data_IF_547333823561
#
_entry.id   IF_547333823561
#
_cell.length_a   1.000
_cell.length_b   1.000
_cell.length_c   1.000
_cell.angle_alpha   90.00
_cell.angle_beta   90.00
_cell.angle_gamma   90.00
#
_symmetry.space_group_name_H-M   'P 1'
#
loop_
_entity.id
_entity.type
_entity.pdbx_description
1 polymer ?
#
# COMPACT_ATOMS: atom_id res chain seq x y z
N UNK A 1 -28.18 -21.28 -11.46
CA UNK A 1 -27.89 -20.35 -12.44
C UNK A 1 -27.84 -19.40 -12.40
N UNK A 2 -28.89 -18.86 -11.70
CA UNK A 2 -29.40 -16.96 -11.70
C UNK A 2 -28.50 -16.33 -10.33
N UNK A 3 -28.53 -17.08 -9.35
CA UNK A 3 -27.88 -16.86 -8.13
C UNK A 3 -26.20 -17.19 -8.33
N UNK A 4 -25.97 -17.75 -9.86
CA UNK A 4 -24.54 -17.83 -9.31
C UNK A 4 -23.94 -16.57 -10.60
N UNK A 5 -25.10 -16.22 -11.03
CA UNK A 5 -24.45 -14.92 -12.31
C UNK A 5 -24.38 -13.91 -11.46
N UNK A 6 -25.64 -13.26 -10.53
CA UNK A 6 -25.25 -11.95 -9.46
C UNK A 6 -24.42 -12.39 -8.53
N UNK A 7 -23.51 -13.87 -7.92
CA UNK A 7 -22.51 -13.65 -7.26
C UNK A 7 -21.20 -13.09 -8.23
N UNK A 8 -21.45 -13.62 -9.39
CA UNK A 8 -19.81 -13.23 -10.82
C UNK A 8 -19.82 -11.62 -10.80
N UNK A 9 -21.07 -10.84 -11.17
CA UNK A 9 -21.34 -9.60 -11.13
C UNK A 9 -20.84 -8.98 -9.72
N UNK A 10 -21.37 -9.67 -8.70
CA UNK A 10 -20.98 -8.32 -7.43
C UNK A 10 -19.50 -8.57 -6.95
N UNK A 11 -18.84 -9.93 -7.40
CA UNK A 11 -17.17 -9.97 -7.23
C UNK A 11 -16.67 -9.36 -8.18
N UNK A 12 -17.20 -9.24 -9.35
CA UNK A 12 -16.63 -8.50 -10.59
C UNK A 12 -16.41 -7.03 -9.87
N UNK A 13 -17.84 -6.57 -9.65
CA UNK A 13 -17.66 -5.45 -8.93
C UNK A 13 -17.04 -4.80 -7.61
N UNK A 14 -17.05 -5.98 -6.72
CA UNK A 14 -16.37 -5.92 -5.96
C UNK A 14 -14.57 -5.17 -6.34
N UNK A 15 -14.14 -6.60 -6.61
CA UNK A 15 -12.67 -6.22 -7.23
C UNK A 15 -11.99 -4.64 -8.14
N UNK A 16 -13.42 -4.29 -8.81
CA UNK A 16 -13.71 -2.97 -9.16
C UNK A 16 -13.18 -1.63 -8.42
N UNK A 17 -13.94 -1.65 -7.33
CA UNK A 17 -14.03 -0.86 -6.28
C UNK A 17 -12.69 -0.77 -5.59
N UNK A 18 -12.33 -2.37 -5.79
CA UNK A 18 -10.97 -2.26 -4.64
C UNK A 18 -9.98 -1.66 -5.66
N UNK A 19 -10.05 -1.60 -7.13
CA UNK A 19 -9.09 -1.31 -7.86
C UNK A 19 -8.96 0.50 -7.74
N UNK A 20 -10.52 0.93 -7.87
CA UNK A 20 -10.65 2.02 -7.95
C UNK A 20 -9.97 2.67 -6.58
N UNK A 21 -10.02 2.14 -5.32
CA UNK A 21 -9.83 2.51 -4.29
C UNK A 21 -8.14 2.62 -3.88
N UNK A 22 -7.56 1.64 -4.80
CA UNK A 22 -6.14 1.61 -4.47
C UNK A 22 -5.42 2.38 -5.54
N UNK A 23 -6.09 3.12 -6.51
CA UNK A 23 -5.37 4.11 -7.49
C UNK A 23 -5.74 5.11 -6.70
N UNK A 24 -6.86 5.40 -6.12
CA UNK A 24 -7.46 6.87 -5.68
C UNK A 24 -6.38 6.67 -4.30
N UNK A 25 -5.63 6.02 -3.65
CA UNK A 25 -4.79 5.92 -2.51
C UNK A 25 -3.52 6.18 -3.07
N UNK A 26 -3.29 5.58 -4.21
CA UNK A 26 -2.02 6.42 -5.16
C UNK A 26 -1.79 7.53 -4.95
N UNK A 27 -2.98 8.17 -5.79
CA UNK A 27 -3.12 9.45 -6.65
C UNK A 27 -2.97 10.43 -5.07
N UNK A 28 -3.81 10.32 -4.11
CA UNK A 28 -3.91 10.78 -2.72
C UNK A 28 -2.20 10.97 -2.16
N UNK A 29 -1.45 10.24 -2.56
CA UNK A 29 0.10 9.73 -1.83
C UNK A 29 1.15 9.81 -3.03
N UNK A 30 0.83 10.64 -3.99
CA UNK A 30 1.32 10.42 -4.95
C UNK A 30 2.60 11.94 -5.21
N UNK A 31 2.32 12.89 -3.72
CA UNK A 31 3.17 13.62 -3.44
C UNK A 31 4.00 13.49 -2.29
N UNK A 32 3.38 12.01 -1.37
CA UNK A 32 3.77 12.12 -0.19
C UNK A 32 5.45 10.92 0.16
N UNK A 33 6.10 12.00 0.30
CA UNK A 33 7.90 11.07 0.84
C UNK A 33 7.58 9.62 0.92
N UNK A 34 8.61 8.80 -0.04
CA UNK A 34 8.68 7.41 0.75
C UNK A 34 7.66 6.58 0.30
N UNK A 35 6.63 7.20 -0.01
CA UNK A 35 5.28 5.85 -0.83
C UNK A 35 5.34 5.47 -1.46
N UNK A 36 4.92 4.25 -1.71
CA UNK A 36 5.27 3.06 -2.52
C UNK A 36 3.75 2.69 -2.73
N UNK A 37 3.76 2.85 -3.96
CA UNK A 37 2.01 2.17 -4.97
C UNK A 37 1.76 0.85 -4.38
N UNK A 38 0.40 0.84 -4.02
CA UNK A 38 -0.12 -0.19 -4.06
C UNK A 38 -0.84 -0.73 -5.67
N UNK A 39 -0.04 -1.65 -5.82
CA UNK A 39 -0.86 -2.57 -6.93
C UNK A 39 -1.74 -3.47 -7.14
N UNK A 40 -2.45 -3.66 -7.99
CA UNK A 40 -3.52 -5.03 -7.99
C UNK A 40 -2.33 -5.71 -8.50
N UNK A 41 -2.31 -7.05 -7.93
CA UNK A 41 -1.89 -8.05 -8.67
C UNK A 41 -2.77 -9.22 -9.11
N UNK A 42 -2.57 -8.50 -10.45
CA UNK A 42 -3.59 -9.27 -11.68
C UNK A 42 -3.17 -10.99 -12.00
N UNK A 43 -1.89 -10.80 -11.61
CA UNK A 43 -0.75 -12.01 -11.82
C UNK A 43 -2.04 -13.64 -11.28
N UNK A 44 -2.34 -13.54 -10.11
CA UNK A 44 -2.71 -14.74 -8.91
C UNK A 44 -4.15 -15.04 -10.02
N UNK A 45 -5.42 -14.11 -10.38
CA UNK A 45 -6.55 -14.54 -10.83
C UNK A 45 -6.95 -14.68 -11.93
N UNK A 46 -5.82 -14.81 -12.80
CA UNK A 46 -6.07 -15.51 -14.44
C UNK A 46 -6.06 -16.40 -14.19
N UNK A 47 -4.36 -16.87 -13.23
CA UNK A 47 -4.01 -18.46 -13.50
C UNK A 47 -5.26 -19.45 -12.56
N UNK A 48 -5.80 -18.54 -11.68
CA UNK A 48 -7.11 -19.54 -10.56
C UNK A 48 -8.60 -19.46 -11.30
N UNK A 49 -8.82 -18.17 -12.52
CA UNK A 49 -9.79 -18.42 -12.67
C UNK A 49 -9.51 -19.45 -14.42
N UNK A 50 -8.08 -19.79 -14.52
CA UNK A 50 -8.01 -20.59 -15.77
C UNK A 50 -7.86 -22.02 -14.84
N UNK A 51 -8.04 -21.99 -13.79
CA UNK A 51 -8.05 -23.44 -12.85
C UNK A 51 -9.81 -24.37 -14.00
N UNK A 52 -10.23 -24.94 -14.87
CA UNK A 52 -11.15 -25.10 -15.49
C UNK A 52 -11.89 -26.23 -13.91
N UNK A 53 -13.38 -25.72 -13.29
CA UNK A 53 -13.90 -26.36 -12.54
C UNK A 53 -13.92 -27.45 -14.16
N UNK A 54 -13.45 -29.04 -13.09
CA UNK A 54 -13.50 -30.05 -13.70
C UNK A 54 -15.17 -30.45 -14.02
N UNK A 55 -15.60 -30.22 -15.23
CA UNK A 55 -17.13 -30.42 -15.42
C UNK A 55 -17.06 -31.41 -15.21
N UNK A 56 -17.54 -32.13 -13.86
CA UNK A 56 -17.22 -33.46 -13.49
C UNK A 56 -18.22 -34.13 -11.55
N UNK A 57 -18.42 -32.72 -11.08
CA UNK A 57 -19.24 -33.55 -10.05
C UNK A 57 -20.19 -32.13 -9.00
N UNK A 58 -21.34 -32.84 -9.19
CA UNK A 58 -23.18 -32.31 -8.81
C UNK A 58 -22.24 -31.98 -7.41
N UNK A 59 -21.65 -31.33 -6.83
CA UNK A 59 -21.51 -30.68 -5.55
C UNK A 59 -20.86 -29.21 -5.70
N UNK A 60 -20.91 -28.70 -7.12
CA UNK A 60 -19.56 -27.26 -6.40
C UNK A 60 -19.70 -25.82 -5.86
N UNK A 61 -19.35 -26.01 -4.78
CA UNK A 61 -18.82 -25.19 -4.16
C UNK A 61 -18.48 -23.73 -4.94
N UNK A 62 -19.52 -22.57 -4.47
CA UNK A 62 -18.86 -21.47 -5.55
C UNK A 62 -17.98 -21.15 -5.64
N UNK A 63 -17.05 -20.59 -7.20
CA UNK A 63 -16.02 -20.21 -7.19
C UNK A 63 -15.47 -18.92 -6.17
N UNK A 64 -13.98 -20.02 -5.61
CA UNK A 64 -13.33 -18.80 -4.16
C UNK A 64 -12.84 -17.66 -4.93
N UNK A 65 -13.72 -16.63 -4.87
CA UNK A 65 -13.19 -15.32 -5.26
C UNK A 65 -11.67 -14.86 -4.22
N UNK A 66 -10.54 -15.39 -5.32
CA UNK A 66 -9.65 -15.19 -4.20
C UNK A 66 -9.65 -13.60 -4.45
N UNK A 67 -9.28 -13.58 -2.91
CA UNK A 67 -9.22 -11.74 -2.66
C UNK A 67 -8.00 -11.11 -3.19
N UNK A 68 -7.93 -10.19 -4.42
CA UNK A 68 -6.63 -9.71 -4.78
C UNK A 68 -6.36 -8.79 -3.42
N UNK A 69 -4.86 -10.12 -3.01
CA UNK A 69 -3.93 -8.87 -2.00
C UNK A 69 -3.59 -7.84 -3.05
N UNK A 70 -3.64 -6.94 -2.26
CA UNK A 70 -3.20 -5.29 -2.52
C UNK A 70 -1.38 -5.62 -2.79
N UNK A 71 -0.92 -5.81 -4.09
CA UNK A 71 1.03 -5.94 -4.08
C UNK A 71 1.67 -4.73 -3.42
N UNK A 72 2.39 -4.69 -2.16
CA UNK A 72 3.13 -3.08 -2.84
C UNK A 72 4.07 -3.36 -3.21
N UNK A 73 4.27 -2.06 -4.52
CA UNK A 73 5.69 -1.71 -5.30
C UNK A 73 6.66 -1.07 -4.97
N UNK A 74 7.93 -2.04 -4.45
CA UNK A 74 9.06 -1.50 -3.83
C UNK A 74 9.89 -0.71 -4.68
N UNK A 75 9.38 -0.50 -5.98
CA UNK A 75 10.02 -0.11 -7.04
C UNK A 75 10.98 1.25 -6.28
N UNK A 76 12.38 1.45 -6.77
CA UNK A 76 12.65 2.98 -6.00
C UNK A 76 11.70 4.21 -6.60
N UNK A 77 11.50 5.21 -5.80
CA UNK A 77 10.93 6.25 -6.23
C UNK A 77 11.92 7.06 -6.87
N UNK A 78 11.78 8.63 -7.52
CA UNK A 78 12.70 9.67 -7.69
C UNK A 78 13.29 10.16 -6.74
N UNK A 79 14.87 10.37 -6.46
CA UNK A 79 15.99 11.16 -5.26
C UNK A 79 15.08 12.56 -5.41
N UNK A 80 15.44 13.32 -4.52
CA UNK A 80 15.45 14.47 -4.39
C UNK A 80 15.86 15.29 -3.52
N UNK A 81 17.34 16.18 -3.92
CA UNK A 81 17.95 16.85 -3.46
C UNK A 81 17.34 18.14 -2.76
N UNK A 82 17.27 18.37 -1.23
CA UNK A 82 16.95 19.37 -0.47
C UNK A 82 17.65 19.99 0.68
N UNK A 83 19.38 19.83 0.70
CA UNK A 83 20.18 20.19 0.83
C UNK A 83 19.99 20.02 2.80
N UNK A 84 18.72 19.73 3.44
CA UNK A 84 18.36 19.66 4.77
C UNK A 84 18.91 18.52 5.41
N UNK A 85 19.66 18.54 6.52
CA UNK A 85 21.10 17.82 7.20
C UNK A 85 20.50 16.96 7.65
N UNK A 86 19.03 16.91 8.31
CA UNK A 86 18.66 15.88 8.95
C UNK A 86 17.23 15.07 7.55
N UNK A 87 17.26 15.22 6.37
CA UNK A 87 16.94 14.53 5.30
C UNK A 87 17.88 13.29 4.65
N UNK A 88 17.22 12.23 4.38
CA UNK A 88 18.15 11.21 4.15
C UNK A 88 17.41 10.09 2.90
N UNK A 89 17.78 9.76 1.82
CA UNK A 89 16.92 9.01 1.04
C UNK A 89 17.83 7.72 1.13
N UNK A 90 17.11 5.88 1.19
CA UNK A 90 17.35 4.85 0.99
C UNK A 90 18.22 4.78 -0.59
N UNK A 91 19.61 4.40 -0.78
CA UNK A 91 19.84 4.16 -1.89
C UNK A 91 19.68 2.13 -2.54
N UNK A 92 18.81 1.56 -2.81
CA UNK A 92 18.46 0.80 -3.02
C UNK A 92 17.09 -0.08 -1.95
N UNK A 93 17.24 -1.36 -1.53
CA UNK A 93 16.35 -1.95 -0.74
C UNK A 93 16.88 -1.49 0.96
N UNK A 94 15.58 -1.10 1.47
CA UNK A 94 16.06 -1.09 3.37
C UNK A 94 14.76 -0.19 3.79
N UNK A 95 14.81 0.37 4.90
CA UNK A 95 13.63 0.85 5.27
C UNK A 95 14.54 1.68 6.85
N UNK A 96 13.96 2.69 7.15
CA UNK A 96 14.12 3.43 8.29
C UNK A 96 13.24 2.74 9.18
N UNK A 97 13.21 2.61 10.39
CA UNK A 97 12.17 1.93 11.56
C UNK A 97 12.38 3.05 12.86
N UNK A 98 10.44 3.29 12.48
CA UNK A 98 10.40 4.24 14.00
C UNK A 98 9.40 3.52 15.11
N UNK A 99 9.21 4.40 16.04
CA UNK A 99 8.48 3.69 16.88
C UNK A 99 6.94 4.32 16.65
N UNK A 100 6.12 3.26 16.59
CA UNK A 100 4.62 3.64 15.71
C UNK A 100 3.70 2.85 17.28
N UNK A 101 2.54 3.44 17.06
CA UNK A 101 1.62 3.27 18.57
C UNK A 101 1.14 2.13 18.60
N UNK A 102 1.32 0.73 17.50
CA UNK A 102 1.94 -0.34 18.22
C UNK A 102 3.00 -1.52 17.76
N UNK A 103 4.27 -0.52 18.07
CA UNK A 103 5.10 -0.93 18.25
C UNK A 103 5.94 -0.73 16.99
N UNK A 104 7.50 -0.82 16.55
CA UNK A 104 8.08 -0.77 15.68
C UNK A 104 7.26 -0.84 13.97
N UNK A 105 7.56 0.09 12.80
CA UNK A 105 6.83 0.32 11.71
C UNK A 105 8.29 0.40 11.05
N UNK A 106 8.05 0.77 9.94
CA UNK A 106 8.61 0.67 8.44
C UNK A 106 8.77 1.96 7.85
N UNK A 107 9.45 2.84 7.17
CA UNK A 107 9.42 3.96 6.15
C UNK A 107 9.86 3.83 5.54
N UNK A 108 9.99 4.69 4.48
CA UNK A 108 10.94 4.94 3.18
C UNK A 108 11.01 6.48 3.32
N UNK A 109 10.05 6.88 3.97
CA UNK A 109 9.83 8.64 4.23
C UNK A 109 11.47 9.34 5.30
N UNK A 110 12.17 9.75 5.00
CA UNK A 110 13.27 10.46 5.18
C UNK A 110 13.64 11.76 5.98
N UNK A 111 12.22 12.60 5.47
CA UNK A 111 12.44 13.81 6.30
C UNK A 111 12.48 13.78 7.77
N UNK A 112 13.24 14.07 8.41
CA UNK A 112 13.21 14.31 9.64
C UNK A 112 13.15 15.26 11.08
N UNK A 113 12.81 15.25 11.67
CA UNK A 113 13.15 16.89 12.81
C UNK A 113 13.40 16.39 13.97
N UNK A 114 13.84 17.77 14.72
CA UNK A 114 13.84 17.26 16.22
C UNK A 114 12.72 17.44 16.42
N UNK A 115 12.38 16.71 17.86
CA UNK A 115 10.88 17.17 18.67
C UNK A 115 11.47 17.75 20.02
N UNK A 116 10.45 18.36 20.64
CA UNK A 116 10.81 19.01 21.97
C UNK A 116 11.16 18.41 23.02
N UNK A 117 11.89 17.12 22.63
CA UNK A 117 12.41 16.26 23.80
C UNK A 117 13.81 16.30 23.34
N UNK A 118 14.10 16.73 22.34
CA UNK A 118 15.36 16.14 21.31
C UNK A 118 15.41 15.48 20.72
N UNK A 119 14.91 14.58 20.50
CA UNK A 119 14.41 13.11 20.16
C UNK A 119 14.43 13.31 18.28
N UNK A 120 15.06 12.31 17.51
CA UNK A 120 14.83 12.72 16.04
C UNK A 120 13.72 11.95 15.55
N UNK A 121 12.60 12.56 14.97
CA UNK A 121 11.03 12.19 14.76
C UNK A 121 10.98 12.50 13.34
N UNK A 122 9.93 11.65 12.61
CA UNK A 122 9.41 11.81 11.60
C UNK A 122 8.59 13.44 11.68
N UNK A 123 8.07 13.59 10.43
CA UNK A 123 7.01 14.88 10.08
C UNK A 123 6.05 14.21 10.78
N UNK A 124 5.59 13.19 10.86
CA UNK A 124 4.27 12.80 11.84
C UNK A 124 4.45 12.70 13.09
N UNK A 125 5.35 12.88 13.63
CA UNK A 125 6.14 12.82 15.55
C UNK A 125 6.76 11.47 15.42
N UNK A 126 6.41 10.46 14.94
CA UNK A 126 7.38 9.08 15.68
C UNK A 126 8.58 9.30 15.87
N UNK A 127 9.42 8.73 16.52
CA UNK A 127 10.41 9.01 16.87
C UNK A 127 11.01 7.68 15.98
N UNK A 128 12.29 8.25 15.06
CA UNK A 128 13.44 6.99 14.45
C UNK A 128 14.09 5.84 15.79
N UNK A 129 14.28 4.96 15.44
CA UNK A 129 14.98 4.17 16.25
C UNK A 129 16.21 3.88 15.65
N UNK A 130 17.12 3.75 16.59
CA UNK A 130 18.81 3.57 16.52
C UNK A 130 18.59 2.04 16.65
N UNK A 131 20.12 1.18 16.16
CA UNK A 131 20.55 0.27 16.19
C UNK A 131 20.13 -0.41 18.08
N UNK A 132 20.39 0.07 18.88
CA UNK A 132 19.59 -0.02 20.09
C UNK A 132 18.47 -0.53 20.50
N UNK A 133 17.60 -0.29 19.39
CA UNK A 133 16.04 -0.26 19.14
C UNK A 133 15.32 0.78 20.25
N UNK A 134 16.46 1.91 20.68
CA UNK A 134 16.10 3.11 21.58
C UNK A 134 15.59 4.58 20.35
N UNK A 135 14.62 5.45 20.84
CA UNK A 135 14.51 6.33 19.99
C UNK A 135 15.81 7.31 20.07
N UNK A 136 16.40 7.43 18.81
CA UNK A 136 17.32 8.40 18.45
C UNK A 136 17.44 9.87 19.51
N UNK A 137 18.13 10.08 20.33
CA UNK A 137 18.30 11.13 20.75
C UNK A 137 19.62 12.35 20.30
N UNK A 138 19.10 13.70 20.18
CA UNK A 138 19.49 14.71 19.18
C UNK A 138 20.71 15.51 20.70
N UNK A 139 21.79 15.86 20.09
CA UNK A 139 22.50 16.68 21.07
C UNK A 139 21.93 18.15 21.50
N UNK A 140 21.92 18.64 22.35
CA UNK A 140 21.02 19.74 22.45
C UNK A 140 21.08 21.16 21.85
N UNK A 141 22.45 21.12 21.70
CA UNK A 141 23.40 22.11 21.04
C UNK A 141 23.92 21.28 19.76
N UNK A 142 24.46 22.47 18.50
CA UNK A 142 25.78 22.06 17.40
C UNK A 142 24.62 21.58 16.28
N UNK A 143 25.92 21.81 15.36
CA UNK A 143 25.13 20.87 14.00
C UNK A 143 24.88 19.32 13.85
N UNK A 144 23.60 18.92 13.47
CA UNK A 144 23.15 17.47 13.54
C UNK A 144 22.70 17.16 11.80
N UNK A 145 23.75 15.63 11.17
CA UNK A 145 23.83 15.49 10.18
C UNK A 145 23.46 14.09 10.48
N UNK A 146 22.60 13.33 8.85
CA UNK A 146 22.82 12.19 8.58
C UNK A 146 23.95 11.58 7.89
N UNK A 147 24.83 10.68 7.75
CA UNK A 147 25.51 10.14 6.63
C UNK A 147 25.31 9.19 6.40
N UNK A 148 25.62 8.94 5.31
CA UNK A 148 25.69 7.73 4.57
C UNK A 148 25.98 6.25 4.59
N UNK A 149 26.15 5.99 5.85
CA UNK A 149 26.52 4.55 6.95
C UNK A 149 25.28 4.59 8.20
N UNK A 150 23.92 5.60 8.13
CA UNK A 150 23.49 5.70 9.10
C UNK A 150 23.79 6.02 10.49
N UNK A 151 25.14 6.78 10.32
CA UNK A 151 25.41 7.56 11.38
C UNK A 151 24.61 8.73 11.63
N UNK A 152 24.14 9.21 13.16
CA UNK A 152 23.85 10.13 13.45
C UNK A 152 25.09 11.09 13.99
N UNK A 153 25.64 12.28 13.18
CA UNK A 153 26.50 13.11 13.55
C UNK A 153 26.11 14.29 13.84
N UNK A 154 26.85 14.50 15.34
CA UNK A 154 26.79 16.35 16.25
C UNK A 154 28.25 16.98 15.80
N UNK A 155 28.39 18.15 15.52
CA UNK A 155 29.42 18.63 15.57
C UNK A 155 30.46 17.68 14.55
N UNK A 156 30.26 16.59 13.90
CA UNK A 156 30.90 15.99 13.54
C UNK A 156 31.79 14.15 14.02
N UNK A 157 30.67 14.28 15.20
CA UNK A 157 31.34 13.34 15.54
C UNK A 157 30.08 12.16 15.75
N UNK A 158 30.12 10.79 15.95
CA UNK A 158 29.17 9.85 15.98
C UNK A 158 28.08 10.24 17.13
N UNK A 159 27.21 10.34 17.63
CA UNK A 159 26.23 10.15 18.35
C UNK A 159 25.11 9.31 18.92
N UNK A 160 24.98 8.29 17.02
CA UNK A 160 23.93 7.56 17.36
C UNK A 160 23.65 6.56 15.95
N UNK A 161 23.37 5.68 15.66
CA UNK A 161 22.59 4.94 14.64
C UNK A 161 21.71 4.54 14.18
N UNK A 162 21.64 4.49 12.90
CA UNK A 162 19.82 4.70 13.00
C UNK A 162 19.62 3.20 12.19
N UNK A 163 18.79 2.47 13.10
CA UNK A 163 18.45 1.28 12.31
C UNK A 163 17.46 1.10 11.32
N UNK A 164 18.50 0.47 10.13
CA UNK A 164 18.34 0.09 9.12
C UNK A 164 17.62 -1.37 9.06
N UNK A 165 16.55 -1.49 8.48
CA UNK A 165 16.67 -3.08 8.04
C UNK A 165 16.28 -3.43 6.46
N UNK A 166 16.21 -4.12 6.15
CA UNK A 166 15.52 -4.74 4.74
C UNK A 166 14.39 -6.15 5.04
N UNK A 167 13.47 -5.84 4.37
CA UNK A 167 12.07 -6.67 4.77
C UNK A 167 11.63 -6.90 3.50
N UNK A 168 11.61 -8.19 2.72
CA UNK A 168 11.18 -8.30 1.71
C UNK A 168 9.08 -8.23 1.34
N UNK A 169 8.88 -7.86 0.49
CA UNK A 169 7.53 -7.41 0.44
C UNK A 169 6.30 -8.42 0.76
N UNK A 170 6.38 -10.03 0.68
CA UNK A 170 5.83 -10.42 1.24
C UNK A 170 5.35 -10.91 2.84
N UNK A 171 6.41 -9.83 3.66
CA UNK A 171 6.50 -9.80 4.87
C UNK A 171 6.10 -8.85 5.17
N UNK A 172 5.33 -7.52 4.35
CA UNK A 172 4.85 -6.18 4.60
C UNK A 172 3.84 -6.08 4.45
N UNK A 173 2.74 -5.58 5.65
CA UNK A 173 1.39 -5.07 5.51
C UNK A 173 1.74 -3.57 5.95
N UNK A 174 0.72 -2.39 4.57
CA UNK A 174 0.85 -1.71 4.84
C UNK A 174 -0.25 -1.25 6.47
N UNK A 175 0.19 0.17 7.18
CA UNK A 175 -0.12 0.77 7.78
C UNK A 175 -1.37 1.71 7.72
N UNK A 176 -0.45 2.95 7.78
CA UNK A 176 -0.63 3.99 7.23
C UNK A 176 0.14 5.17 6.44
N UNK A 177 -0.56 5.83 5.14
CA UNK A 177 -0.03 6.28 4.35
C UNK A 177 1.47 5.67 3.69
N UNK A 178 2.48 6.01 3.64
CA UNK A 178 4.06 5.52 3.59
C UNK A 178 4.65 4.46 4.55
N UNK A 179 3.84 4.33 5.31
CA UNK A 179 4.23 3.37 6.47
C UNK A 179 3.76 1.46 6.83
N UNK A 180 4.70 0.56 6.87
CA UNK A 180 4.60 -0.47 6.70
C UNK A 180 4.71 -1.12 8.27
N UNK A 181 4.13 -2.27 8.32
CA UNK A 181 4.60 -3.18 9.62
C UNK A 181 4.69 -4.53 9.12
N UNK A 182 5.97 -4.88 9.99
CA UNK A 182 6.62 -6.33 9.15
C UNK A 182 5.23 -7.59 9.56
N UNK A 183 5.47 -8.59 9.11
CA UNK A 183 4.55 -9.94 9.40
C UNK A 183 4.95 -10.29 10.68
N UNK A 184 4.20 -10.63 11.59
CA UNK A 184 4.05 -11.50 13.12
C UNK A 184 5.77 -12.25 12.72
N UNK A 185 7.12 -12.15 13.91
CA UNK A 185 7.97 -12.95 13.49
C UNK A 185 9.13 -12.68 12.73
N UNK A 186 9.08 -11.79 11.83
CA UNK A 186 10.22 -11.20 11.33
C UNK A 186 11.13 -10.21 12.28
N UNK A 187 12.45 -10.75 12.07
CA UNK A 187 13.41 -10.06 12.57
C UNK A 187 13.96 -8.97 11.97
N UNK A 188 13.87 -7.85 12.81
CA UNK A 188 14.53 -6.56 12.49
C UNK A 188 16.12 -6.14 13.47
N UNK A 189 16.75 -6.73 12.55
CA UNK A 189 18.51 -6.29 12.42
C UNK A 189 19.03 -5.36 11.68
N UNK A 190 20.03 -4.81 11.97
CA UNK A 190 20.85 -3.98 10.75
C UNK A 190 21.46 -4.73 9.76
N UNK A 191 20.86 -4.39 8.63
CA UNK A 191 20.80 -4.36 7.09
C UNK A 191 21.78 -3.43 6.98
N UNK A 192 22.85 -3.77 5.67
CA UNK A 192 24.18 -3.01 4.83
C UNK A 192 23.49 -2.27 4.03
N UNK A 193 22.37 -1.12 4.71
CA UNK A 193 21.57 -0.20 3.89
C UNK A 193 22.77 1.23 3.47
N UNK A 194 22.81 1.95 2.58
CA UNK A 194 23.38 3.20 2.50
C UNK A 194 22.52 4.40 2.22
N UNK A 195 22.80 5.44 2.78
CA UNK A 195 21.79 6.16 2.57
C UNK A 195 22.19 7.76 1.92
N UNK A 196 21.64 8.21 1.39
CA UNK A 196 21.72 9.64 0.51
C UNK A 196 21.65 10.52 1.78
N UNK A 197 22.41 11.45 2.20
CA UNK A 197 22.10 12.83 3.20
C UNK A 197 21.69 13.88 2.35
N UNK A 198 20.82 14.88 2.92
CA UNK A 198 20.38 15.91 2.13
C UNK A 198 19.81 15.60 1.06
N UNK A 199 18.80 14.23 1.24
CA UNK A 199 17.80 13.68 -0.07
C UNK A 199 16.58 13.30 0.34
N UNK A 200 15.47 13.01 -0.31
CA UNK A 200 14.58 12.48 0.29
C UNK A 200 13.99 11.60 -0.99
N UNK A 201 13.27 10.22 -0.95
CA UNK A 201 12.78 9.51 -1.83
C UNK A 201 11.46 9.96 -2.20
N UNK A 202 10.89 9.89 -3.22
CA UNK A 202 9.64 10.65 -3.74
C UNK A 202 8.54 9.63 -3.52
N UNK A 203 7.39 9.79 -4.21
CA UNK A 203 6.10 8.62 -4.15
C UNK A 203 7.07 7.91 -5.89
N UNK A 204 6.97 6.44 -5.41
CA UNK A 204 6.94 6.08 -7.10
C UNK A 204 5.18 6.11 -7.63
N UNK A 205 4.77 6.96 -7.80
CA UNK A 205 3.57 6.97 -8.05
C UNK A 205 3.51 7.96 -9.12
N UNK A 206 3.35 7.73 -10.80
CA UNK A 206 3.12 9.02 -11.37
C UNK A 206 1.61 9.61 -11.24
N UNK A 207 1.44 10.98 -10.73
CA UNK A 207 -0.46 11.23 -10.59
C UNK A 207 -0.70 11.48 -11.72
N UNK A 208 -0.07 11.91 -12.94
CA UNK A 208 -0.83 11.76 -14.22
C UNK A 208 -1.85 10.48 -14.69
N UNK A 209 -0.34 9.48 -15.00
CA UNK A 209 -1.18 8.03 -15.06
C UNK A 209 -2.21 8.03 -14.45
N UNK A 210 -1.52 7.83 -12.83
CA UNK A 210 -2.55 7.33 -11.74
C UNK A 210 -4.33 8.22 -12.04
N UNK A 211 -4.01 9.14 -12.58
CA UNK A 211 -5.49 10.14 -13.03
C UNK A 211 -6.22 9.36 -13.91
N UNK A 212 -5.23 9.14 -15.26
CA UNK A 212 -5.81 8.32 -16.28
C UNK A 212 -6.75 6.99 -15.75
N UNK A 213 -5.83 6.32 -15.10
CA UNK A 213 -6.36 4.77 -14.73
C UNK A 213 -7.20 5.12 -13.89
N UNK A 214 -7.49 6.00 -12.95
CA UNK A 214 -8.79 6.07 -12.06
C UNK A 214 -9.83 6.64 -13.01
N UNK A 215 -9.81 7.41 -13.95
CA UNK A 215 -10.92 7.78 -15.18
C UNK A 215 -11.57 6.19 -15.88
N UNK A 216 -10.95 6.03 -16.37
CA UNK A 216 -10.74 4.43 -17.16
C UNK A 216 -11.24 3.19 -15.73
N UNK A 217 -10.83 3.53 -14.63
CA UNK A 217 -11.49 2.39 -13.49
C UNK A 217 -12.69 2.94 -13.40
N UNK A 218 -13.27 4.28 -13.00
CA UNK A 218 -14.74 4.94 -12.86
C UNK A 218 -15.42 4.88 -14.00
N UNK A 219 -15.14 4.44 -15.47
CA UNK A 219 -16.30 4.53 -16.05
C UNK A 219 -16.59 2.82 -16.49
N UNK A 220 -15.46 1.87 -16.08
CA UNK A 220 -15.89 0.53 -16.24
C UNK A 220 -16.48 0.11 -15.14
N UNK A 221 -16.62 1.24 -13.83
CA UNK A 221 -17.55 0.62 -13.04
C UNK A 221 -19.18 1.59 -12.95
N UNK A 222 -18.72 2.77 -13.63
CA UNK A 222 -20.33 2.97 -14.04
C UNK A 222 -20.59 1.91 -15.37
N UNK A 223 -20.12 1.56 -16.21
CA UNK A 223 -20.52 0.56 -17.06
C UNK A 223 -21.20 -1.00 -16.51
N UNK A 224 -20.43 -1.22 -15.89
CA UNK A 224 -20.76 -2.13 -14.88
C UNK A 224 -21.88 -1.92 -13.98
N UNK A 225 -22.16 -1.22 -13.08
CA UNK A 225 -23.50 -0.98 -12.40
C UNK A 225 -24.87 -0.86 -13.28
N UNK A 226 -24.46 -0.08 -14.82
CA UNK A 226 -25.17 -0.46 -15.77
C UNK A 226 -25.76 -1.64 -15.99
N UNK A 227 -25.01 -2.60 -15.97
CA UNK A 227 -25.43 -3.50 -16.75
C UNK A 227 -25.52 -4.50 -15.47
N UNK A 228 -25.84 -4.17 -14.70
CA UNK A 228 -26.23 -4.85 -13.37
C UNK A 228 -27.53 -4.94 -12.93
N UNK A 229 -27.89 -3.10 -13.26
CA UNK A 229 -29.40 -2.59 -13.32
C UNK A 229 -30.14 -3.19 -14.92
N UNK A 230 -29.55 -3.44 -15.97
CA UNK A 230 -30.15 -3.80 -16.72
C UNK A 230 -30.48 -5.19 -16.66
N UNK A 231 -29.41 -6.35 -15.76
CA UNK A 231 -30.02 -7.54 -15.77
C UNK A 231 -31.22 -7.30 -14.53
N UNK A 232 -31.11 -6.41 -13.71
CA UNK A 232 -32.42 -6.39 -12.60
C UNK A 232 -33.87 -6.44 -12.81
N UNK A 233 -33.86 -5.17 -14.25
CA UNK A 233 -34.67 -4.84 -14.71
C UNK A 233 -35.43 -5.82 -15.46
N UNK A 234 -34.48 -6.69 -16.42
CA UNK A 234 -34.93 -7.64 -17.08
C UNK A 234 -35.30 -9.02 -16.39
N UNK A 235 -34.45 -9.34 -15.44
CA UNK A 235 -35.65 -10.43 -14.22
C UNK A 235 -36.98 -9.97 -13.55
N UNK A 236 -36.74 -8.38 -13.12
CA UNK A 236 -38.11 -7.69 -12.96
C UNK A 236 -39.46 -7.99 -13.46
N UNK A 237 -38.97 -7.99 -14.86
CA UNK A 237 -40.24 -8.07 -16.08
C UNK A 237 -40.41 -9.87 -16.25
N UNK A 238 -39.67 -10.31 -15.98
CA UNK A 238 -39.50 -12.17 -16.09
C UNK A 238 -40.81 -12.43 -15.20
N UNK A 239 -40.56 -12.02 -14.11
CA UNK A 239 -41.11 -12.35 -13.33
C UNK A 239 -42.53 -11.56 -13.13
N UNK A 240 -42.67 -10.65 -13.50
CA UNK A 240 -44.20 -10.13 -13.80
C UNK A 240 -44.81 -10.62 -14.93
N UNK A 241 -44.37 -10.91 -15.83
CA UNK A 241 -44.64 -11.75 -17.09
C UNK A 241 -45.25 -13.13 -16.73
N UNK A 242 -44.46 -13.75 -15.88
CA UNK A 242 -45.37 -15.28 -15.63
C UNK A 242 -45.94 -14.98 -14.70
N UNK A 243 -45.83 -13.92 -13.78
CA UNK A 243 -47.04 -13.88 -12.27
C UNK A 243 -48.58 -13.48 -13.01
N UNK A 244 -48.50 -12.94 -14.57
CA UNK A 244 -49.56 -12.14 -15.20
C UNK A 244 -50.13 -13.82 -15.60
N UNK A 245 -49.50 -14.65 -16.07
CA UNK A 245 -49.85 -15.96 -16.68
C UNK A 245 -50.50 -16.86 -15.87
N UNK A 246 -50.18 -16.60 -14.60
CA UNK A 246 -50.90 -17.34 -13.60
C UNK A 246 -52.07 -17.50 -12.58
N UNK A 247 -52.00 -15.84 -12.95
CA UNK A 247 -53.50 -14.52 -12.18
C UNK A 247 -54.89 -14.84 -13.20
N UNK A 248 -54.72 -15.28 -14.58
CA UNK A 248 -55.54 -15.38 -15.20
C UNK A 248 -56.55 -16.45 -15.44
N UNK A 249 -56.64 -17.28 -14.74
CA UNK A 249 -57.39 -18.76 -15.00
C UNK A 249 -58.36 -18.39 -13.67
N UNK A 250 -59.26 -17.74 -12.96
CA UNK A 250 -59.88 -17.94 -12.55
C UNK A 250 -61.48 -17.70 -12.93
#
# INVERSE_FOLDING_TARGET
MLTVGWAFAASAMHRQAERLDAIAHNLANAATTGFKAAGVAFDALLASAIVPASLGDAGGAPPRVLAARTAIDLRPGPILATGRPLDAAIEGPGFFVVAGPRGPELTRAGAFTRDAQGRLVTLDGLPVLGEDRQPVALPPAGEVRLAADGAVLGDGAPVARLLLVDVPVGRLRRTEAARFRPAPGTALGPAPVRLIPGALEGANVNPVLALVELIDALRIYEAAQRAVRQIDDTVGRAIHDVGRLTGGSA
#
